data_IF_566333781284
#
_entry.id   IF_566333781284
#
_cell.length_a   1.000
_cell.length_b   1.000
_cell.length_c   1.000
_cell.angle_alpha   90.00
_cell.angle_beta   90.00
_cell.angle_gamma   90.00
#
_symmetry.space_group_name_H-M   'P 1'
#
loop_
_entity.id
_entity.type
_entity.pdbx_description
1 polymer ?
#
# COMPACT_ATOMS: atom_id res chain seq x y z
N UNK A 1 68.16 42.51 -4.23
CA UNK A 1 67.20 42.54 -5.63
C UNK A 1 66.57 41.14 -5.74
N UNK A 2 66.16 40.92 -4.99
CA UNK A 2 64.74 41.03 -5.29
C UNK A 2 63.96 40.18 -6.17
N UNK A 3 63.50 39.08 -6.70
CA UNK A 3 61.78 39.18 -5.96
C UNK A 3 61.94 37.32 -6.06
N UNK A 4 61.25 36.57 -4.78
CA UNK A 4 60.49 35.29 -4.32
C UNK A 4 59.23 35.28 -4.95
N UNK A 5 59.40 33.82 -5.84
CA UNK A 5 58.13 33.49 -5.80
C UNK A 5 57.15 32.89 -4.69
N UNK A 6 56.57 33.48 -4.23
CA UNK A 6 55.81 32.62 -3.43
C UNK A 6 54.74 31.42 -3.92
N UNK A 7 55.37 30.48 -3.37
CA UNK A 7 54.50 28.96 -3.78
C UNK A 7 53.49 29.60 -2.92
N UNK A 8 51.89 29.73 -3.37
CA UNK A 8 50.44 29.41 -2.70
C UNK A 8 50.27 28.23 -2.63
N UNK A 9 50.72 28.20 -0.99
CA UNK A 9 50.05 27.47 -0.51
C UNK A 9 48.69 26.92 -0.53
N UNK A 10 48.35 25.33 -0.94
CA UNK A 10 46.98 25.65 -0.65
C UNK A 10 46.51 25.06 0.69
N UNK A 11 46.04 26.52 1.37
CA UNK A 11 45.85 26.61 2.65
C UNK A 11 44.13 26.14 2.22
N UNK A 12 43.75 24.71 2.90
CA UNK A 12 42.72 24.63 2.69
C UNK A 12 41.42 25.68 3.74
N UNK A 13 40.90 26.57 2.96
CA UNK A 13 39.69 27.58 4.23
C UNK A 13 39.73 27.30 5.39
N UNK A 14 39.68 27.76 6.17
CA UNK A 14 39.18 27.59 7.74
C UNK A 14 38.37 27.63 7.38
N UNK A 15 36.87 26.74 7.39
CA UNK A 15 35.36 26.87 7.33
C UNK A 15 34.90 27.93 8.04
N UNK A 16 34.68 29.13 8.04
CA UNK A 16 33.91 29.93 9.07
C UNK A 16 32.61 29.84 8.53
N UNK A 17 31.84 29.69 10.21
CA UNK A 17 30.24 30.18 10.00
C UNK A 17 30.09 32.17 9.30
N UNK A 18 30.95 32.48 9.00
CA UNK A 18 30.75 33.47 8.26
C UNK A 18 30.58 33.24 6.88
N UNK A 19 31.59 32.64 6.47
CA UNK A 19 31.54 32.12 4.72
C UNK A 19 30.33 31.16 5.24
N UNK A 20 29.80 30.27 5.55
CA UNK A 20 28.76 29.44 5.69
C UNK A 20 27.42 30.32 5.50
N UNK A 21 27.39 31.63 6.20
CA UNK A 21 26.02 32.69 6.39
C UNK A 21 26.16 33.29 4.92
N UNK A 22 27.61 33.47 4.32
CA UNK A 22 27.56 34.34 2.68
C UNK A 22 26.96 33.59 1.93
N UNK A 23 27.56 32.05 1.63
CA UNK A 23 27.00 31.20 0.91
C UNK A 23 25.55 30.86 0.75
N UNK A 24 24.92 30.50 2.47
CA UNK A 24 23.52 30.30 2.35
C UNK A 24 22.83 31.51 1.90
N UNK A 25 23.03 32.78 2.03
CA UNK A 25 22.64 34.15 1.44
C UNK A 25 22.53 34.08 0.48
N UNK A 26 23.41 33.55 -0.35
CA UNK A 26 23.99 33.56 -2.06
C UNK A 26 22.72 32.40 -2.74
N UNK A 27 22.55 31.34 -1.77
CA UNK A 27 21.56 30.05 -1.98
C UNK A 27 20.30 30.86 -2.10
N UNK A 28 19.71 31.01 -1.02
CA UNK A 28 18.26 31.97 -1.41
C UNK A 28 18.11 32.69 -1.57
N UNK A 29 19.45 33.69 -2.08
CA UNK A 29 18.87 34.74 -3.29
C UNK A 29 19.10 34.16 -5.41
N UNK A 30 19.21 33.07 -5.01
CA UNK A 30 19.09 32.10 -6.29
C UNK A 30 17.72 31.80 -6.45
N UNK A 31 16.88 32.52 -7.43
CA UNK A 31 15.87 32.13 -7.62
C UNK A 31 15.56 30.91 -8.12
N UNK A 32 16.20 30.46 -9.34
CA UNK A 32 15.87 29.08 -9.41
C UNK A 32 16.43 28.07 -8.18
N UNK A 33 17.41 28.38 -7.01
CA UNK A 33 17.39 27.17 -6.56
C UNK A 33 16.64 27.24 -5.37
N UNK A 34 15.95 28.23 -4.83
CA UNK A 34 14.74 28.48 -4.18
C UNK A 34 13.29 27.91 -4.53
N UNK A 35 13.54 27.75 -6.30
CA UNK A 35 11.40 27.14 -6.67
C UNK A 35 11.38 26.15 -7.00
N UNK A 36 13.04 25.67 -7.21
CA UNK A 36 13.23 24.26 -6.99
C UNK A 36 13.18 23.52 -5.80
N UNK A 37 13.56 23.97 -4.74
CA UNK A 37 13.71 23.37 -3.63
C UNK A 37 11.97 23.54 -3.13
N UNK A 38 11.51 24.59 -3.29
CA UNK A 38 9.92 25.14 -2.89
C UNK A 38 8.97 23.75 -3.11
N UNK A 39 9.18 23.21 -4.89
CA UNK A 39 8.90 22.68 -5.49
C UNK A 39 8.60 21.16 -4.97
N UNK A 40 10.13 20.83 -4.48
CA UNK A 40 10.25 18.88 -3.98
C UNK A 40 9.88 18.83 -2.43
N UNK A 41 9.81 20.46 -1.68
CA UNK A 41 9.03 20.41 -0.45
C UNK A 41 7.38 20.31 -0.98
N UNK A 42 6.86 20.88 -1.79
CA UNK A 42 5.33 20.75 -1.72
C UNK A 42 5.28 19.49 -2.12
N UNK A 43 5.97 18.62 -3.43
CA UNK A 43 5.85 16.94 -3.81
C UNK A 43 6.22 16.22 -2.32
N UNK A 44 6.39 16.37 -1.54
CA UNK A 44 7.76 15.45 -0.41
C UNK A 44 5.75 15.61 0.47
N UNK A 45 5.50 16.53 0.81
CA UNK A 45 4.54 16.63 1.31
C UNK A 45 3.06 15.78 0.97
N UNK A 46 2.89 15.97 -0.32
CA UNK A 46 2.13 15.54 -1.02
C UNK A 46 2.34 13.85 -0.64
N UNK A 47 3.77 13.22 -1.28
CA UNK A 47 3.49 11.79 -1.68
C UNK A 47 4.19 11.19 -0.38
N UNK A 48 5.19 11.80 0.62
CA UNK A 48 5.11 11.23 1.94
C UNK A 48 3.74 10.24 2.77
N UNK A 49 2.86 11.01 2.49
CA UNK A 49 1.63 9.95 3.27
C UNK A 49 1.39 8.97 2.65
N UNK A 50 1.39 9.05 0.95
CA UNK A 50 1.19 7.75 0.39
C UNK A 50 2.15 6.57 0.93
N UNK A 51 3.76 7.30 0.44
CA UNK A 51 4.78 5.98 0.93
C UNK A 51 4.86 5.21 2.30
N UNK A 52 4.25 6.18 3.36
CA UNK A 52 4.37 6.14 4.64
C UNK A 52 3.03 4.87 4.93
N UNK A 53 1.70 5.15 4.33
CA UNK A 53 0.34 4.43 4.59
C UNK A 53 0.81 3.41 3.12
N UNK A 54 1.74 3.35 2.16
CA UNK A 54 1.70 2.19 1.48
C UNK A 54 2.15 0.60 1.69
N UNK A 55 2.75 -0.08 2.32
CA UNK A 55 2.60 -1.24 3.06
C UNK A 55 1.56 -1.48 3.53
N UNK A 56 0.39 -0.48 4.45
CA UNK A 56 -0.46 -0.76 5.14
C UNK A 56 -1.54 -1.03 4.18
N UNK A 57 -1.98 -0.13 3.27
CA UNK A 57 -2.45 0.24 1.93
C UNK A 57 -2.97 -1.50 1.53
N UNK A 58 -1.66 -1.98 1.56
CA UNK A 58 -1.57 -3.33 0.80
C UNK A 58 -2.21 -4.63 1.31
N UNK A 59 -1.86 -4.49 2.50
CA UNK A 59 -2.37 -5.19 3.46
C UNK A 59 -3.63 -5.27 3.76
N UNK A 60 -4.55 -3.94 3.87
CA UNK A 60 -5.60 -3.86 4.11
C UNK A 60 -6.57 -4.24 2.74
N UNK A 61 -6.34 -3.70 1.69
CA UNK A 61 -7.14 -4.14 0.21
C UNK A 61 -6.67 -5.01 -0.52
N UNK A 62 -5.58 -5.86 -0.35
CA UNK A 62 -5.15 -6.98 -0.31
C UNK A 62 -5.07 -8.14 0.34
N UNK A 63 -5.70 -7.98 1.38
CA UNK A 63 -5.34 -8.95 2.49
C UNK A 63 -4.24 -9.72 2.80
N UNK A 64 -2.90 -9.20 2.15
CA UNK A 64 -1.88 -9.70 2.32
C UNK A 64 -0.89 -9.43 3.66
N UNK A 65 -0.20 -10.47 4.44
CA UNK A 65 -0.03 -10.48 5.67
C UNK A 65 1.04 -9.56 5.53
N UNK A 66 1.92 -8.91 6.66
CA UNK A 66 2.50 -7.89 7.01
C UNK A 66 3.85 -7.56 6.32
N UNK A 67 4.25 -9.20 6.05
CA UNK A 67 5.39 -9.33 5.52
C UNK A 67 5.68 -9.46 4.41
N UNK A 68 4.49 -9.90 3.91
CA UNK A 68 4.23 -10.15 2.53
C UNK A 68 3.91 -8.80 1.71
N UNK A 69 3.25 -7.98 2.74
CA UNK A 69 3.19 -6.40 1.55
C UNK A 69 4.32 -5.49 1.80
N UNK A 70 5.62 -5.91 2.98
CA UNK A 70 6.63 -5.20 2.71
C UNK A 70 7.18 -5.45 1.85
N UNK A 71 7.43 -7.23 1.80
CA UNK A 71 8.40 -7.41 0.80
C UNK A 71 8.09 -7.18 -0.68
N UNK A 72 6.79 -6.92 -0.96
CA UNK A 72 6.17 -6.78 -2.59
C UNK A 72 6.87 -4.75 -2.20
N UNK A 73 6.35 -4.28 -1.30
CA UNK A 73 7.13 -2.72 -1.46
C UNK A 73 8.22 -2.64 -1.33
N UNK A 74 8.99 -3.43 -1.24
CA UNK A 74 10.69 -3.25 -0.37
C UNK A 74 10.78 -3.66 -1.63
N UNK A 75 11.01 -4.50 -2.32
CA UNK A 75 11.48 -5.21 -3.39
C UNK A 75 11.08 -4.40 -4.30
N UNK A 76 9.87 -4.08 -4.85
CA UNK A 76 9.42 -3.63 -6.20
C UNK A 76 10.39 -2.05 -5.65
N UNK A 77 10.25 -1.79 -5.23
CA UNK A 77 10.55 0.06 -4.91
C UNK A 77 11.79 -0.04 -5.52
N UNK A 78 12.88 -0.85 -4.67
CA UNK A 78 14.31 -1.05 -4.72
C UNK A 78 14.65 -1.21 -6.42
N UNK A 79 14.24 -2.26 -7.13
CA UNK A 79 14.18 -2.83 -8.54
C UNK A 79 14.24 -1.72 -9.23
N UNK A 80 13.05 -1.29 -8.99
CA UNK A 80 12.31 -0.41 -10.19
C UNK A 80 12.96 1.14 -10.16
N UNK A 81 13.38 1.33 -9.40
CA UNK A 81 14.02 2.87 -9.18
C UNK A 81 15.20 2.77 -9.05
N UNK A 82 15.99 1.80 -8.85
CA UNK A 82 17.54 1.58 -9.25
C UNK A 82 17.14 1.31 -10.65
N UNK A 83 16.38 0.37 -11.84
CA UNK A 83 16.26 0.62 -13.23
C UNK A 83 15.72 1.85 -13.54
N UNK A 84 15.08 2.64 -12.97
CA UNK A 84 15.11 3.92 -13.22
C UNK A 84 16.03 4.76 -13.54
N UNK A 85 16.74 4.68 -12.12
CA UNK A 85 17.98 5.40 -12.56
C UNK A 85 18.85 5.24 -13.32
N UNK A 86 19.40 4.14 -13.33
CA UNK A 86 19.92 3.47 -14.05
C UNK A 86 19.74 3.95 -16.13
N UNK A 87 18.79 3.54 -16.09
CA UNK A 87 18.19 3.97 -17.46
C UNK A 87 17.76 5.49 -17.82
N UNK A 88 17.55 6.18 -16.47
CA UNK A 88 17.74 7.77 -16.81
C UNK A 88 18.68 7.88 -16.97
N UNK A 89 20.35 7.59 -16.43
CA UNK A 89 21.67 8.19 -16.22
C UNK A 89 21.95 8.06 -17.78
N UNK A 90 21.43 6.46 -18.27
CA UNK A 90 22.22 6.22 -19.66
C UNK A 90 21.31 7.28 -20.63
N UNK A 91 20.07 7.40 -20.51
CA UNK A 91 20.06 8.47 -21.45
C UNK A 91 19.67 9.92 -21.44
N UNK A 92 20.51 10.31 -20.20
CA UNK A 92 20.90 11.79 -20.04
C UNK A 92 22.35 11.61 -20.20
N UNK A 93 23.36 10.73 -20.45
CA UNK A 93 24.53 10.90 -20.95
C UNK A 93 24.57 10.49 -22.38
N UNK A 94 23.48 10.00 -23.11
CA UNK A 94 23.16 9.65 -24.82
C UNK A 94 22.71 11.22 -24.70
N UNK A 95 21.45 11.86 -24.64
CA UNK A 95 21.11 13.18 -25.33
C UNK A 95 21.48 14.42 -24.42
N UNK A 96 22.28 13.97 -23.73
CA UNK A 96 22.79 15.68 -22.84
C UNK A 96 21.68 16.72 -22.75
N UNK A 97 20.66 16.24 -22.23
CA UNK A 97 19.26 17.61 -22.11
C UNK A 97 19.68 18.74 -21.43
N UNK A 98 18.80 19.70 -21.64
CA UNK A 98 18.92 21.20 -21.55
C UNK A 98 18.14 21.07 -19.92
N UNK A 99 18.47 22.29 -18.99
CA UNK A 99 17.92 22.33 -17.69
C UNK A 99 16.34 22.46 -18.12
N UNK A 100 15.76 23.06 -18.66
CA UNK A 100 14.29 23.67 -19.30
C UNK A 100 13.72 22.07 -19.93
N UNK A 101 14.43 20.62 -20.22
CA UNK A 101 13.85 19.77 -20.79
C UNK A 101 14.05 19.12 -19.32
N UNK A 102 14.72 18.84 -18.86
CA UNK A 102 14.71 17.83 -17.47
C UNK A 102 13.78 18.41 -16.42
N UNK A 103 13.57 19.78 -16.00
CA UNK A 103 12.56 20.47 -15.69
C UNK A 103 11.14 19.69 -16.26
N UNK A 104 11.22 19.90 -17.31
CA UNK A 104 9.59 19.98 -18.26
C UNK A 104 9.50 18.49 -17.54
N UNK A 105 10.47 17.35 -18.07
CA UNK A 105 10.25 15.68 -18.00
C UNK A 105 9.83 15.51 -16.24
N UNK A 106 10.35 16.22 -14.77
CA UNK A 106 9.83 16.41 -13.71
C UNK A 106 8.25 16.81 -13.70
N UNK A 107 7.95 17.52 -14.23
CA UNK A 107 6.31 18.14 -14.39
C UNK A 107 5.78 16.30 -14.86
N UNK A 108 6.01 16.09 -16.20
CA UNK A 108 5.30 14.81 -17.32
C UNK A 108 5.36 13.66 -15.92
N UNK A 109 6.40 13.79 -15.32
CA UNK A 109 6.61 12.53 -14.37
C UNK A 109 6.22 12.45 -12.90
N UNK A 110 6.06 13.73 -12.46
CA UNK A 110 4.95 13.81 -11.20
C UNK A 110 3.21 13.57 -11.83
N UNK A 111 2.77 14.56 -13.21
CA UNK A 111 1.05 13.91 -13.47
C UNK A 111 1.12 12.54 -13.16
N UNK A 112 1.99 12.00 -14.46
CA UNK A 112 2.14 10.34 -14.42
C UNK A 112 1.60 10.05 -13.12
N UNK A 113 2.64 10.14 -12.07
CA UNK A 113 3.05 9.62 -11.10
C UNK A 113 1.62 9.76 -9.98
N UNK A 114 1.06 10.95 -9.99
CA UNK A 114 0.16 11.30 -9.23
C UNK A 114 -1.15 10.61 -9.93
N UNK A 115 -1.46 10.36 -11.60
CA UNK A 115 -2.52 9.74 -11.64
C UNK A 115 -2.44 8.07 -11.60
N UNK A 116 -1.45 7.58 -11.59
CA UNK A 116 -1.41 5.95 -11.10
C UNK A 116 -1.47 6.08 -9.59
N UNK A 117 -1.40 6.85 -8.39
CA UNK A 117 -1.79 7.12 -7.50
C UNK A 117 -3.72 7.11 -7.37
N UNK A 118 -3.58 8.27 -7.98
CA UNK A 118 -5.06 8.08 -7.74
C UNK A 118 -6.06 6.54 -8.65
N UNK A 119 -5.64 6.05 -9.62
CA UNK A 119 -5.78 5.23 -10.07
C UNK A 119 -5.66 4.22 -9.07
N UNK A 120 -4.81 3.80 -8.32
CA UNK A 120 -4.77 2.90 -6.76
C UNK A 120 -6.16 2.91 -6.27
N UNK A 121 -7.17 4.07 -6.16
CA UNK A 121 -8.45 4.08 -5.38
C UNK A 121 -9.65 3.07 -6.22
N UNK A 122 -9.01 3.00 -7.83
CA UNK A 122 -9.76 2.23 -8.19
C UNK A 122 -9.62 0.48 -8.33
N UNK A 123 -8.21 0.31 -8.16
CA UNK A 123 -8.01 -1.06 -8.01
C UNK A 123 -8.35 -1.56 -6.07
N UNK A 124 -9.42 -2.09 -6.28
CA UNK A 124 -9.75 -3.01 -4.99
C UNK A 124 -10.25 -3.99 -5.26
N UNK A 125 -9.83 -5.00 -4.06
CA UNK A 125 -10.51 -6.11 -4.15
C UNK A 125 -12.04 -6.30 -3.50
N UNK A 126 -12.97 -6.09 -4.28
CA UNK A 126 -14.19 -5.66 -3.54
C UNK A 126 -15.24 -7.16 -3.35
N UNK A 127 -14.36 -7.67 -2.77
CA UNK A 127 -15.41 -8.67 -2.24
C UNK A 127 -15.65 -8.67 -0.65
N UNK A 128 -15.47 -7.96 0.20
CA UNK A 128 -16.00 -7.93 1.58
C UNK A 128 -17.15 -6.90 0.94
N UNK A 129 -18.14 -7.72 0.55
CA UNK A 129 -19.57 -6.57 0.37
C UNK A 129 -19.77 -7.06 2.08
N UNK A 130 -19.53 -5.81 2.64
CA UNK A 130 -19.95 -5.71 4.17
C UNK A 130 -20.97 -5.52 4.46
N UNK A 131 -22.26 -5.22 3.71
CA UNK A 131 -23.33 -5.59 3.41
C UNK A 131 -24.28 -6.83 3.46
N UNK A 132 -23.40 -7.73 3.01
CA UNK A 132 -23.37 -9.26 3.08
C UNK A 132 -22.60 -10.01 4.88
N UNK A 133 -21.74 -9.29 4.87
CA UNK A 133 -21.01 -9.85 6.54
C UNK A 133 -22.12 -9.36 7.09
N UNK A 134 -22.91 -8.31 7.26
CA UNK A 134 -23.49 -7.48 8.17
C UNK A 134 -24.90 -8.44 8.26
N UNK A 135 -25.73 -8.52 6.69
CA UNK A 135 -26.71 -9.91 6.84
C UNK A 135 -26.78 -11.26 7.14
N UNK A 136 -25.54 -11.64 7.06
CA UNK A 136 -24.95 -12.70 8.07
C UNK A 136 -24.77 -13.01 9.19
N UNK A 137 -25.05 -11.42 9.89
CA UNK A 137 -24.46 -11.36 11.56
C UNK A 137 -25.27 -10.89 11.98
N UNK A 138 -26.46 -9.97 11.40
CA UNK A 138 -27.55 -9.35 12.36
C UNK A 138 -28.93 -10.01 11.63
N UNK A 139 -29.83 -9.93 12.87
CA UNK A 139 -31.27 -10.04 12.50
C UNK A 139 -31.38 -11.88 12.66
N UNK A 140 -30.21 -12.88 12.64
CA UNK A 140 -30.43 -14.17 12.31
C UNK A 140 -31.26 -14.61 13.38
N UNK A 141 -32.10 -15.64 13.71
CA UNK A 141 -32.62 -16.27 14.59
C UNK A 141 -31.86 -16.88 15.05
N UNK A 142 -30.78 -17.30 14.14
CA UNK A 142 -30.07 -18.55 14.87
C UNK A 142 -29.09 -18.18 16.18
N UNK A 143 -28.87 -16.70 16.07
CA UNK A 143 -27.90 -16.19 16.87
C UNK A 143 -28.76 -15.17 17.76
N UNK A 144 -29.95 -15.59 17.89
CA UNK A 144 -31.02 -14.51 18.98
C UNK A 144 -30.48 -14.38 20.27
N UNK A 145 -30.00 -16.13 20.68
CA UNK A 145 -29.88 -16.65 22.10
C UNK A 145 -28.16 -15.93 22.79
N UNK A 146 -27.41 -15.06 21.95
CA UNK A 146 -26.07 -15.15 22.33
C UNK A 146 -26.12 -13.30 22.76
N UNK A 147 -27.21 -12.58 22.39
CA UNK A 147 -26.84 -11.37 23.17
C UNK A 147 -25.54 -10.42 22.49
N UNK A 148 -25.37 -10.43 21.24
CA UNK A 148 -24.20 -10.00 20.73
C UNK A 148 -23.32 -9.02 20.46
N UNK A 149 -25.06 -7.82 21.38
CA UNK A 149 -25.14 -6.48 20.79
C UNK A 149 -23.62 -6.00 21.30
N UNK A 150 -22.46 -6.20 22.25
CA UNK A 150 -21.33 -5.71 22.33
C UNK A 150 -20.18 -6.38 22.44
N UNK A 151 -20.19 -7.44 21.52
CA UNK A 151 -19.02 -8.25 21.01
C UNK A 151 -18.20 -7.53 20.24
N UNK A 152 -16.66 -7.32 20.34
CA UNK A 152 -15.58 -6.91 19.50
C UNK A 152 -15.57 -7.77 17.91
N UNK A 153 -15.58 -6.91 16.88
CA UNK A 153 -15.31 -7.18 15.83
C UNK A 153 -13.88 -8.41 15.69
N UNK A 154 -14.40 -9.57 15.05
CA UNK A 154 -13.48 -10.83 15.16
C UNK A 154 -13.80 -11.54 14.00
N UNK A 155 -13.56 -11.42 12.93
CA UNK A 155 -13.92 -12.03 11.65
C UNK A 155 -13.93 -13.50 11.96
N UNK A 156 -14.93 -13.99 10.97
CA UNK A 156 -15.03 -16.02 11.01
C UNK A 156 -15.20 -16.31 9.60
N UNK A 157 -14.88 -17.29 8.91
CA UNK A 157 -14.86 -17.82 8.11
C UNK A 157 -15.57 -19.32 8.27
N UNK A 158 -17.20 -19.36 7.88
CA UNK A 158 -17.83 -20.58 8.13
C UNK A 158 -17.79 -21.66 6.89
N UNK A 159 -17.79 -22.99 7.42
CA UNK A 159 -17.91 -23.93 6.30
C UNK A 159 -19.02 -23.47 5.25
N UNK A 160 -19.67 -23.09 5.26
CA UNK A 160 -20.56 -22.36 4.01
C UNK A 160 -20.02 -21.19 3.20
N UNK A 161 -18.83 -20.86 3.36
CA UNK A 161 -18.32 -19.89 2.79
C UNK A 161 -18.51 -18.21 2.77
N UNK A 162 -18.69 -18.20 3.70
CA UNK A 162 -19.44 -16.51 4.23
C UNK A 162 -18.67 -16.26 5.16
N UNK A 163 -18.55 -14.65 5.21
CA UNK A 163 -18.02 -14.43 6.67
C UNK A 163 -18.58 -13.41 7.55
N UNK A 164 -18.73 -13.72 9.02
CA UNK A 164 -19.38 -13.38 10.06
C UNK A 164 -18.53 -12.65 10.90
N UNK A 165 -19.23 -11.80 11.56
CA UNK A 165 -18.74 -10.25 12.60
C UNK A 165 -17.93 -10.67 13.91
N UNK A 166 -18.73 -12.20 14.01
CA UNK A 166 -18.02 -12.40 15.31
C UNK A 166 -18.54 -14.05 15.70
N UNK A 167 -17.43 -14.95 16.11
CA UNK A 167 -18.03 -15.84 16.36
C UNK A 167 -19.75 -16.00 17.46
N UNK A 168 -20.22 -15.11 18.00
CA UNK A 168 -21.25 -15.05 18.67
C UNK A 168 -22.22 -14.49 17.77
N UNK A 169 -21.98 -13.80 16.71
CA UNK A 169 -23.33 -13.44 15.87
C UNK A 169 -23.35 -15.19 14.43
N UNK A 170 -22.13 -16.00 14.76
CA UNK A 170 -22.24 -16.78 13.85
C UNK A 170 -23.31 -18.06 15.19
N UNK A 171 -23.12 -17.98 16.56
CA UNK A 171 -24.05 -18.27 17.23
C UNK A 171 -23.28 -20.16 17.57
N UNK A 172 -21.32 -20.08 17.24
CA UNK A 172 -20.74 -20.62 18.12
C UNK A 172 -20.38 -21.24 19.44
N UNK A 173 -20.54 -22.71 19.92
CA UNK A 173 -20.04 -22.39 21.44
C UNK A 173 -19.02 -22.89 21.93
N UNK A 174 -18.27 -23.85 20.66
CA UNK A 174 -17.43 -24.38 21.22
C UNK A 174 -15.97 -23.34 20.39
N UNK A 175 -14.78 -23.70 20.84
CA UNK A 175 -13.20 -23.24 20.48
C UNK A 175 -12.65 -24.17 20.93
N UNK A 176 -11.65 -24.63 19.74
CA UNK A 176 -10.30 -25.11 19.85
C UNK A 176 -9.08 -24.42 18.61
N UNK A 177 -8.13 -24.38 19.61
CA UNK A 177 -6.83 -23.76 19.17
C UNK A 177 -6.04 -24.57 18.40
N UNK A 178 -6.16 -24.59 17.11
CA UNK A 178 -5.48 -25.54 16.07
C UNK A 178 -3.59 -25.21 16.01
N UNK A 179 -3.08 -26.53 15.88
CA UNK A 179 -1.47 -26.57 15.81
C UNK A 179 -1.26 -24.98 14.41
N UNK A 180 -1.77 -24.84 14.00
CA UNK A 180 -1.45 -23.20 13.04
C UNK A 180 -1.36 -22.15 14.07
N UNK A 181 -2.31 -22.33 14.96
CA UNK A 181 -1.93 -21.10 15.75
C UNK A 181 -3.73 -20.40 15.52
N UNK A 182 -4.04 -20.70 14.55
CA UNK A 182 -5.91 -20.64 14.05
C UNK A 182 -6.58 -20.46 15.45
N UNK A 183 -7.63 -20.06 15.43
CA UNK A 183 -8.88 -20.40 16.37
C UNK A 183 -10.25 -21.20 15.33
N UNK A 184 -10.36 -22.67 15.81
CA UNK A 184 -11.45 -23.28 15.19
C UNK A 184 -12.72 -22.94 15.91
N UNK A 185 -13.35 -22.94 15.81
CA UNK A 185 -14.97 -22.70 16.35
C UNK A 185 -15.99 -24.01 15.58
N UNK A 186 -16.84 -24.59 16.37
CA UNK A 186 -17.88 -25.56 16.43
C UNK A 186 -18.88 -25.06 17.58
N UNK A 187 -19.89 -26.28 16.44
CA UNK A 187 -21.49 -25.90 16.71
C UNK A 187 -21.83 -24.70 16.83
N UNK A 188 -21.95 -24.17 15.27
CA UNK A 188 -22.18 -22.71 15.07
C UNK A 188 -23.56 -23.25 14.43
N UNK A 189 -24.80 -22.43 15.11
CA UNK A 189 -25.89 -22.67 14.86
C UNK A 189 -26.30 -21.91 13.53
N UNK A 190 -26.12 -20.75 12.93
CA UNK A 190 -25.62 -20.10 11.76
C UNK A 190 -25.39 -20.53 10.82
N UNK A 191 -24.26 -21.71 10.63
CA UNK A 191 -23.33 -22.06 9.45
C UNK A 191 -24.18 -23.43 9.62
N UNK A 192 -24.42 -23.52 8.23
CA UNK A 192 -24.63 -24.79 7.54
C UNK A 192 -23.48 -25.95 7.70
N UNK A 193 -23.81 -27.11 8.22
CA UNK A 193 -22.59 -28.31 7.83
C UNK A 193 -23.52 -28.65 6.37
N UNK A 194 -21.77 -29.10 5.77
CA UNK A 194 -21.79 -29.38 4.45
C UNK A 194 -22.37 -30.87 4.28
N UNK A 195 -22.67 -31.78 5.35
CA UNK A 195 -23.32 -33.25 5.41
C UNK A 195 -24.64 -32.93 4.78
N UNK A 196 -25.41 -31.47 4.82
CA UNK A 196 -26.33 -31.49 4.22
C UNK A 196 -26.74 -30.49 3.24
N UNK A 197 -25.98 -30.39 2.19
CA UNK A 197 -25.86 -29.71 1.14
C UNK A 197 -26.39 -30.73 0.04
N UNK A 198 -25.87 -31.76 -0.04
CA UNK A 198 -26.38 -33.09 -0.70
C UNK A 198 -27.72 -33.63 -0.24
N UNK A 199 -28.32 -33.41 0.75
CA UNK A 199 -30.09 -33.65 1.76
C UNK A 199 -30.74 -32.93 1.37
N UNK A 200 -30.73 -31.49 1.44
CA UNK A 200 -31.67 -30.62 0.91
C UNK A 200 -31.50 -30.23 -0.67
N UNK A 201 -30.97 -30.25 -1.20
CA UNK A 201 -30.61 -30.71 -2.21
C UNK A 201 -31.86 -31.52 -3.74
N UNK A 202 -31.77 -32.50 -2.69
CA UNK A 202 -32.26 -33.84 -3.08
C UNK A 202 -33.83 -33.66 -2.26
N UNK A 203 -33.86 -32.95 -1.54
CA UNK A 203 -35.26 -32.75 -0.77
C UNK A 203 -36.82 -31.44 -1.44
N UNK A 204 -36.15 -30.96 -2.11
CA UNK A 204 -36.48 -29.95 -2.48
C UNK A 204 -37.38 -29.83 -3.95
N UNK A 205 -37.24 -31.84 -4.67
CA UNK A 205 -37.70 -31.92 -5.64
C UNK A 205 -39.01 -33.23 -5.47
N UNK A 206 -39.72 -33.05 -3.94
CA UNK A 206 -40.62 -33.90 -3.25
C UNK A 206 -41.50 -33.64 -2.06
N UNK A 207 -42.21 -32.07 -1.79
CA UNK A 207 -42.95 -31.99 -1.08
C UNK A 207 -43.67 -30.62 -1.44
N UNK A 208 -44.98 -31.08 -1.63
CA UNK A 208 -46.41 -30.16 -2.06
C UNK A 208 -46.53 -29.98 -0.15
N UNK A 209 -47.19 -28.71 -0.13
CA UNK A 209 -47.67 -28.65 1.33
C UNK A 209 -48.66 -29.62 1.93
N UNK A 210 -48.22 -29.99 3.40
CA UNK A 210 -48.86 -29.42 4.42
C UNK A 210 -48.40 -30.48 5.52
N UNK A 211 -47.98 -29.31 6.22
CA UNK A 211 -47.93 -29.90 8.15
C UNK A 211 -46.75 -28.81 8.70
N UNK A 212 -47.02 -27.86 9.15
CA UNK A 212 -46.35 -26.87 10.61
C UNK A 212 -45.42 -28.33 11.19
N UNK A 213 -44.29 -28.32 10.29
CA UNK A 213 -42.83 -28.80 11.44
C UNK A 213 -41.72 -28.48 10.37
N UNK A 214 -41.13 -27.24 10.52
CA UNK A 214 -39.71 -27.27 9.36
C UNK A 214 -38.83 -28.28 10.04
N UNK A 215 -39.08 -28.89 8.19
CA UNK A 215 -37.56 -29.97 8.35
C UNK A 215 -36.26 -28.98 8.82
N UNK A 216 -35.79 -29.90 10.01
CA UNK A 216 -34.43 -29.71 11.15
C UNK A 216 -33.75 -29.26 9.90
N UNK A 217 -33.05 -28.71 9.65
CA UNK A 217 -31.93 -27.76 9.29
C UNK A 217 -30.97 -28.43 11.01
N UNK A 218 -30.21 -29.02 10.51
CA UNK A 218 -28.55 -29.39 11.50
C UNK A 218 -27.86 -28.21 11.65
N UNK A 219 -27.64 -27.50 11.93
CA UNK A 219 -26.83 -26.01 11.99
C UNK A 219 -25.90 -26.80 13.12
N UNK A 220 -24.90 -27.38 12.54
CA UNK A 220 -23.78 -26.99 13.20
C UNK A 220 -22.56 -27.47 12.29
N UNK A 221 -22.46 -26.11 11.68
CA UNK A 221 -21.31 -25.97 11.21
C UNK A 221 -19.80 -25.50 11.49
N UNK A 222 -19.04 -25.72 11.05
CA UNK A 222 -17.64 -25.07 11.67
C UNK A 222 -17.18 -23.93 11.04
N UNK A 223 -16.18 -23.22 11.66
CA UNK A 223 -15.59 -21.99 11.44
C UNK A 223 -14.27 -21.40 11.53
N UNK A 224 -13.22 -21.25 10.51
CA UNK A 224 -11.66 -20.86 11.38
C UNK A 224 -11.75 -19.10 11.64
N UNK A 225 -10.77 -18.83 12.04
CA UNK A 225 -10.75 -17.23 12.83
C UNK A 225 -10.33 -16.83 10.88
N UNK A 226 -10.62 -15.63 10.86
CA UNK A 226 -10.41 -14.58 9.61
C UNK A 226 -11.44 -14.70 8.65
N UNK A 227 -11.29 -13.97 7.53
CA UNK A 227 -11.99 -13.92 6.81
C UNK A 227 -11.75 -14.29 5.63
N UNK A 228 -13.25 -15.04 4.79
CA UNK A 228 -13.17 -16.05 3.88
C UNK A 228 -11.77 -15.79 3.10
N UNK A 229 -11.32 -16.96 2.04
CA UNK A 229 -10.43 -16.33 1.09
C UNK A 229 -11.61 -15.79 -0.01
N UNK A 230 -10.32 -14.91 -0.56
CA UNK A 230 -11.23 -14.16 -1.60
C UNK A 230 -10.38 -13.96 -2.82
N UNK A 231 -10.52 -14.42 -3.93
CA UNK A 231 -9.24 -13.97 -5.21
C UNK A 231 -9.29 -12.85 -5.38
N UNK A 232 -8.44 -12.23 -4.96
CA UNK A 232 -8.14 -11.05 -4.92
C UNK A 232 -6.40 -11.01 -5.78
N UNK A 233 -6.05 -12.09 -6.96
CA UNK A 233 -4.72 -11.94 -7.20
C UNK A 233 -4.77 -11.21 -8.88
N UNK A 234 -5.76 -11.31 -9.45
CA UNK A 234 -5.95 -10.33 -10.96
C UNK A 234 -5.92 -8.76 -10.06
N UNK A 235 -6.35 -8.16 -9.17
CA UNK A 235 -6.57 -6.87 -9.14
C UNK A 235 -4.98 -6.74 -8.29
N UNK A 236 -4.91 -7.45 -7.26
CA UNK A 236 -3.41 -7.47 -7.14
C UNK A 236 -2.24 -7.03 -7.82
N UNK A 237 -2.28 -8.32 -9.03
CA UNK A 237 -1.16 -8.02 -10.08
C UNK A 237 -1.48 -6.80 -11.13
N UNK A 238 -2.47 -6.39 -11.14
CA UNK A 238 -2.68 -5.24 -11.81
C UNK A 238 -1.86 -3.32 -11.01
N UNK A 239 -2.52 -3.76 -9.93
CA UNK A 239 -1.78 -3.02 -8.83
C UNK A 239 -0.31 -3.08 -8.90
N UNK A 240 0.30 -4.15 -8.39
CA UNK A 240 2.11 -4.59 -8.64
C UNK A 240 2.30 -3.50 -10.05
N UNK A 241 1.88 -4.30 -11.70
CA UNK A 241 2.23 -3.69 -12.54
C UNK A 241 2.19 -2.22 -12.63
N UNK A 242 0.68 -1.40 -11.85
CA UNK A 242 1.23 0.27 -12.06
C UNK A 242 2.16 0.34 -10.79
N UNK A 243 2.46 -0.26 -9.83
CA UNK A 243 3.11 0.02 -8.76
C UNK A 243 4.80 0.17 -9.73
N UNK A 244 5.26 -0.62 -10.10
CA UNK A 244 6.30 -1.19 -11.11
C UNK A 244 6.47 0.53 -11.59
N UNK A 245 5.99 0.47 -12.45
CA UNK A 245 5.76 1.37 -13.68
C UNK A 245 6.12 2.68 -12.64
N UNK A 246 5.22 3.21 -12.04
CA UNK A 246 5.45 4.51 -10.57
C UNK A 246 6.83 4.41 -10.00
N UNK A 247 7.06 3.23 -10.14
CA UNK A 247 8.96 3.14 -9.24
C UNK A 247 9.73 3.44 -10.13
N UNK A 248 9.55 3.01 -11.19
CA UNK A 248 10.34 3.43 -12.44
C UNK A 248 10.45 4.89 -12.71
N UNK A 249 9.38 5.38 -12.99
CA UNK A 249 9.18 7.08 -13.33
C UNK A 249 9.35 7.50 -12.31
N UNK A 250 9.79 7.47 -10.96
CA UNK A 250 10.31 8.21 -9.71
C UNK A 250 11.64 7.85 -9.55
N UNK A 251 12.84 6.89 -10.16
CA UNK A 251 13.44 6.85 -10.52
C UNK A 251 14.43 8.21 -11.23
N UNK A 252 13.52 7.63 -12.72
CA UNK A 252 13.64 9.02 -13.63
C UNK A 252 13.85 10.05 -13.32
N UNK A 253 12.68 10.77 -12.70
CA UNK A 253 12.71 12.23 -11.72
C UNK A 253 13.62 12.00 -10.58
N UNK A 254 14.12 11.36 -10.20
CA UNK A 254 14.64 11.59 -9.06
C UNK A 254 16.67 12.05 -9.49
N UNK A 255 16.80 11.71 -10.40
CA UNK A 255 18.05 11.34 -11.80
C UNK A 255 17.95 13.08 -11.64
N UNK A 256 16.40 13.22 -12.45
CA UNK A 256 16.52 14.30 -13.43
C UNK A 256 16.59 15.76 -12.35
N UNK A 257 16.06 15.72 -11.33
CA UNK A 257 16.03 16.79 -10.03
C UNK A 257 17.04 16.45 -9.54
N UNK A 258 18.04 15.72 -9.15
CA UNK A 258 19.28 15.99 -8.56
C UNK A 258 20.25 16.79 -9.75
N UNK A 259 20.56 16.28 -10.99
CA UNK A 259 20.92 17.42 -11.94
C UNK A 259 20.64 18.52 -12.16
N UNK A 260 18.85 19.05 -12.13
CA UNK A 260 18.55 20.08 -12.08
C UNK A 260 19.52 21.07 -11.10
N UNK A 261 19.40 20.35 -9.47
CA UNK A 261 20.13 20.76 -8.34
C UNK A 261 21.35 21.39 -8.85
N UNK A 262 22.58 20.21 -9.53
CA UNK A 262 23.53 20.40 -9.80
C UNK A 262 23.85 21.62 -11.03
N UNK A 263 22.95 22.10 -11.50
CA UNK A 263 22.97 22.59 -12.21
C UNK A 263 22.50 24.44 -11.75
N UNK A 264 21.92 24.73 -11.19
CA UNK A 264 21.61 25.67 -10.42
C UNK A 264 22.47 26.16 -9.84
N UNK A 265 23.63 25.59 -9.11
CA UNK A 265 24.25 26.10 -8.46
C UNK A 265 25.48 25.95 -8.47
N UNK A 266 26.57 26.86 -7.85
CA UNK A 266 27.71 27.34 -8.66
C UNK A 266 28.43 25.84 -7.73
N UNK A 267 29.84 25.80 -8.47
CA UNK A 267 30.45 24.39 -7.71
C UNK A 267 30.91 24.93 -6.47
N UNK A 268 31.49 25.94 -6.32
CA UNK A 268 31.95 25.73 -4.85
C UNK A 268 30.68 26.07 -3.94
N UNK A 269 29.14 25.95 -4.22
CA UNK A 269 28.12 25.46 -3.10
C UNK A 269 27.69 24.24 -3.09
N UNK A 270 28.18 23.74 -4.36
CA UNK A 270 27.42 22.24 -4.27
C UNK A 270 27.01 21.67 -3.31
N UNK A 271 28.35 21.54 -2.09
CA UNK A 271 27.92 20.65 -0.82
C UNK A 271 27.18 21.19 0.07
N UNK A 272 27.10 22.53 0.21
CA UNK A 272 25.81 22.80 0.79
C UNK A 272 24.29 22.85 0.39
N UNK A 273 24.85 23.18 -1.06
CA UNK A 273 22.73 23.14 -1.53
C UNK A 273 22.42 22.12 -1.39
N UNK A 274 23.17 20.94 -1.63
CA UNK A 274 22.81 19.00 -1.94
C UNK A 274 22.43 18.21 -0.77
#
# INVERSE_FOLDING_TARGET
>A
MASGGTVDDDLDPQVSFEDLKVTIKRLLTNKAYVFNNAANVFYMFGYMPYFLFQSKYIEIQYRLTPSQANMVTGSTSLVFSALGLLVAGAVIQRIKPNSRQLAGWNIVTSILTSCGIVFYAYLGCNNLNNTAIVSNSQGMECSLGCNCEFVKYAPICGSDGNTYLSPCHAGCKEQVKQLDGKMLFSDCSCILSELNVSYAASLIDSYNETTSEQPGRTYSGTATSGSCPVDCMTPFYMFLLVLCINKFIGGTESAANFLIGLRCVEERDKAISM
#
